data_IF_895022723210
#
_entry.id   IF_895022723210
#
_cell.length_a   1.000
_cell.length_b   1.000
_cell.length_c   1.000
_cell.angle_alpha   90.00
_cell.angle_beta   90.00
_cell.angle_gamma   90.00
#
_symmetry.space_group_name_H-M   'P 1'
#
loop_
_entity.id
_entity.type
_entity.pdbx_description
1 polymer ?
#
# COMPACT_ATOMS: atom_id res chain seq x y z
N UNK A 1 25.38 -13.12 9.47
CA UNK A 1 23.73 -13.89 8.83
C UNK A 1 23.08 -12.65 8.53
N UNK A 2 22.32 -13.09 7.51
CA UNK A 2 21.26 -12.15 6.71
C UNK A 2 20.29 -11.92 7.20
N UNK A 3 20.00 -11.02 8.10
CA UNK A 3 18.95 -10.78 8.19
C UNK A 3 17.96 -10.14 7.31
N UNK A 4 17.29 -11.40 6.73
CA UNK A 4 16.07 -10.80 5.86
C UNK A 4 14.94 -10.50 6.64
N UNK A 5 14.64 -8.87 7.00
CA UNK A 5 13.69 -8.36 7.43
C UNK A 5 12.98 -8.16 6.36
N UNK A 6 12.30 -8.61 5.53
CA UNK A 6 11.37 -8.66 4.27
C UNK A 6 10.87 -6.78 5.03
N UNK A 7 10.61 -5.89 4.33
CA UNK A 7 10.50 -4.89 4.30
C UNK A 7 8.51 -5.10 4.50
N UNK A 8 8.16 -4.52 5.66
CA UNK A 8 6.72 -4.73 5.98
C UNK A 8 5.78 -3.90 4.50
N UNK A 9 4.78 -5.11 4.07
CA UNK A 9 3.73 -4.30 2.65
C UNK A 9 3.56 -3.13 2.50
N UNK A 10 3.07 -2.68 4.09
CA UNK A 10 2.84 -1.51 4.19
C UNK A 10 3.97 -0.62 4.05
N UNK A 11 4.95 -0.26 4.53
CA UNK A 11 6.44 0.07 4.13
C UNK A 11 6.01 0.11 2.31
N UNK A 12 6.54 -0.70 1.99
CA UNK A 12 6.71 -0.75 0.23
C UNK A 12 5.56 0.09 0.01
N UNK A 13 4.20 0.19 0.53
CA UNK A 13 2.95 1.31 -0.26
C UNK A 13 3.56 2.11 0.09
N UNK A 14 4.16 2.75 1.05
CA UNK A 14 4.70 4.25 1.20
C UNK A 14 5.72 4.86 0.20
N UNK A 15 6.21 3.68 -0.15
CA UNK A 15 7.59 4.15 -0.59
C UNK A 15 7.39 3.96 -2.45
N UNK A 16 6.38 3.02 -2.53
CA UNK A 16 5.73 3.05 -4.38
C UNK A 16 4.65 4.26 -4.59
N UNK A 17 3.82 4.18 -3.53
CA UNK A 17 2.70 5.36 -4.01
C UNK A 17 2.28 6.58 -3.35
N UNK A 18 2.34 6.55 -1.88
CA UNK A 18 2.73 7.92 -0.88
C UNK A 18 3.73 8.90 -0.91
N UNK A 19 4.89 8.20 -1.50
CA UNK A 19 5.92 9.61 -2.19
C UNK A 19 5.89 10.18 -3.39
N UNK A 20 5.70 9.21 -4.55
CA UNK A 20 5.56 9.83 -5.76
C UNK A 20 4.17 10.07 -6.12
N UNK A 21 2.87 10.30 -5.59
CA UNK A 21 1.63 10.86 -5.69
C UNK A 21 1.71 12.48 -4.53
N UNK A 22 2.91 12.29 -3.95
CA UNK A 22 3.12 13.49 -2.69
C UNK A 22 1.49 13.42 -2.01
N UNK A 23 0.87 12.26 -1.71
CA UNK A 23 -0.55 12.03 -0.87
C UNK A 23 -0.01 11.90 0.46
N UNK A 24 -0.77 13.25 1.43
CA UNK A 24 -0.50 12.93 3.01
C UNK A 24 -1.23 12.03 3.14
N UNK A 25 -1.33 11.33 4.05
CA UNK A 25 -1.84 9.94 4.45
C UNK A 25 -3.04 9.97 5.21
N UNK A 26 -3.74 11.32 5.43
CA UNK A 26 -4.95 12.12 5.04
C UNK A 26 -5.68 11.69 5.03
N UNK A 27 -5.22 11.93 2.87
CA UNK A 27 -5.65 12.20 1.81
C UNK A 27 -6.26 11.00 1.28
N UNK A 28 -4.89 9.92 1.58
CA UNK A 28 -5.43 8.77 1.16
C UNK A 28 -5.80 8.01 2.15
N UNK A 29 -5.78 8.18 3.28
CA UNK A 29 -7.07 7.34 4.18
C UNK A 29 -8.46 8.18 3.97
N UNK A 30 -8.76 8.63 3.54
CA UNK A 30 -9.96 9.66 2.91
C UNK A 30 -10.58 8.60 2.00
N UNK A 31 -9.43 9.18 0.81
CA UNK A 31 -10.11 7.84 -0.31
C UNK A 31 -10.27 6.93 -0.71
N UNK A 32 -9.53 5.89 0.66
CA UNK A 32 -9.38 4.52 0.67
C UNK A 32 -10.86 4.17 2.03
N UNK A 33 -11.48 5.63 2.53
CA UNK A 33 -12.45 4.98 3.12
C UNK A 33 -12.40 4.45 4.68
N UNK A 34 -10.94 4.95 5.19
CA UNK A 34 -10.15 4.05 6.49
C UNK A 34 -9.35 5.18 7.56
N UNK A 35 -9.39 5.12 8.81
CA UNK A 35 -9.26 5.86 9.46
C UNK A 35 -7.57 6.11 9.36
N UNK A 36 -7.11 7.27 9.63
CA UNK A 36 -5.97 7.53 9.84
C UNK A 36 -5.06 6.96 10.06
N UNK A 37 -5.27 6.52 11.82
CA UNK A 37 -4.71 5.59 12.37
C UNK A 37 -4.21 4.18 11.95
N UNK A 38 -5.30 3.91 10.88
CA UNK A 38 -5.56 2.59 10.67
C UNK A 38 -4.42 2.56 9.34
N UNK A 39 -4.27 3.49 8.51
CA UNK A 39 -3.08 3.51 7.41
C UNK A 39 -1.84 4.06 8.18
N UNK A 40 -1.55 4.26 9.39
CA UNK A 40 -0.38 4.86 9.52
C UNK A 40 0.21 3.72 10.32
N UNK A 41 -0.84 3.03 10.86
CA UNK A 41 -0.22 1.58 11.54
C UNK A 41 -0.07 0.44 10.06
N UNK A 42 -0.44 0.86 9.05
CA UNK A 42 0.12 -0.19 8.06
C UNK A 42 1.36 0.31 7.55
N UNK A 43 1.33 1.80 7.36
CA UNK A 43 2.26 1.94 6.47
C UNK A 43 3.73 1.77 7.39
N UNK A 44 3.74 1.91 8.91
CA UNK A 44 4.53 1.73 9.68
C UNK A 44 4.68 0.22 10.00
N UNK A 45 4.29 -0.45 9.44
CA UNK A 45 4.33 -1.68 9.87
C UNK A 45 4.06 -2.74 11.06
N UNK A 46 3.41 -2.36 11.72
CA UNK A 46 2.25 -2.27 13.09
C UNK A 46 1.15 -3.11 12.48
N UNK A 47 0.62 -3.09 11.19
CA UNK A 47 -0.83 -3.74 10.93
C UNK A 47 -0.86 -4.69 9.60
N UNK A 48 -0.63 -5.42 9.60
CA UNK A 48 -0.87 -6.21 7.86
C UNK A 48 -1.90 -5.74 7.55
N UNK A 49 -2.04 -6.45 5.86
CA UNK A 49 -2.82 -6.44 5.06
C UNK A 49 -4.24 -7.21 4.81
N UNK A 50 -5.31 -7.31 5.20
CA UNK A 50 -6.51 -7.59 5.17
C UNK A 50 -6.82 -7.77 3.75
N UNK A 51 -7.55 -8.98 3.46
CA UNK A 51 -8.22 -9.19 2.10
C UNK A 51 -8.60 -8.22 1.49
N UNK A 52 -10.05 -7.08 2.57
CA UNK A 52 -10.89 -6.08 2.55
C UNK A 52 -9.82 -4.75 2.04
N UNK A 53 -8.93 -4.90 2.98
CA UNK A 53 -7.92 -3.50 2.89
C UNK A 53 -7.61 -3.97 1.59
N UNK A 54 -6.37 -5.19 1.14
CA UNK A 54 -5.93 -5.10 -0.51
C UNK A 54 -6.63 -4.88 -1.77
N UNK A 55 -8.22 -4.64 -1.48
CA UNK A 55 -9.08 -4.59 -2.30
C UNK A 55 -10.12 -3.09 -2.40
N UNK A 56 -9.64 -2.29 -1.10
CA UNK A 56 -9.80 -1.11 -1.29
C UNK A 56 -8.80 -0.53 -1.75
N UNK A 57 -7.36 -0.61 -1.66
CA UNK A 57 -6.14 -0.01 -2.17
C UNK A 57 -6.19 -0.25 -3.08
N UNK A 58 -6.04 -1.57 -3.93
CA UNK A 58 -6.65 -1.69 -5.59
C UNK A 58 -7.22 -0.84 -6.31
N UNK A 59 -8.87 -0.80 -5.66
CA UNK A 59 -9.72 0.44 -6.28
C UNK A 59 -9.35 1.45 -6.21
N UNK A 60 -8.65 2.14 -4.90
CA UNK A 60 -8.55 3.77 -4.96
C UNK A 60 -7.03 3.28 -5.81
N UNK A 61 -6.05 2.98 -5.74
CA UNK A 61 -4.83 2.80 -6.98
C UNK A 61 -5.65 2.89 -8.38
N UNK A 62 -6.45 2.26 -8.67
CA UNK A 62 -7.12 2.26 -9.93
C UNK A 62 -7.86 3.71 -10.12
N UNK A 63 -7.71 4.01 -9.23
CA UNK A 63 -8.55 5.58 -9.23
C UNK A 63 -7.96 6.47 -9.41
N UNK A 64 -6.53 6.73 -8.82
CA UNK A 64 -5.83 7.83 -8.92
C UNK A 64 -4.81 7.72 -9.54
N UNK A 65 -4.13 6.55 -9.99
CA UNK A 65 -3.19 6.13 -11.08
C UNK A 65 -3.56 5.13 -12.49
N UNK A 66 -3.60 6.53 -13.75
CA UNK A 66 -3.64 6.50 -14.78
C UNK A 66 -2.69 6.03 -15.44
N UNK A 67 -1.83 5.91 -14.51
CA UNK A 67 -0.08 5.61 -15.15
C UNK A 67 0.15 3.83 -14.90
N UNK A 68 0.11 3.10 -15.68
CA UNK A 68 -0.23 1.10 -15.76
C UNK A 68 1.42 0.98 -15.22
N UNK A 69 2.30 1.61 -15.29
CA UNK A 69 3.61 1.40 -15.05
C UNK A 69 3.56 0.64 -13.73
N UNK A 70 3.74 1.16 -12.77
CA UNK A 70 3.72 0.94 -11.35
C UNK A 70 2.54 -0.39 -11.09
N UNK A 71 1.53 -0.10 -11.60
CA UNK A 71 0.41 -1.90 -10.63
C UNK A 71 1.29 -2.76 -11.40
N UNK A 72 1.67 -2.89 -12.77
CA UNK A 72 1.95 -4.05 -12.76
C UNK A 72 3.16 -4.69 -11.92
N UNK A 73 4.01 -4.26 -11.43
CA UNK A 73 5.26 -4.49 -10.17
C UNK A 73 4.40 -5.23 -9.11
N UNK A 74 3.36 -4.44 -8.63
CA UNK A 74 3.19 -5.22 -7.37
C UNK A 74 2.36 -6.09 -7.80
N UNK A 75 1.43 -6.51 -8.50
CA UNK A 75 0.67 -7.76 -9.33
C UNK A 75 1.63 -8.80 -8.89
N UNK A 76 2.84 -8.97 -10.10
CA UNK A 76 3.83 -9.14 -10.39
C UNK A 76 5.04 -9.90 -9.03
N UNK A 77 4.82 -9.33 -7.87
CA UNK A 77 5.69 -9.65 -6.26
C UNK A 77 4.80 -9.94 -5.78
N UNK A 78 3.60 -9.50 -5.63
CA UNK A 78 1.97 -10.40 -4.61
C UNK A 78 1.59 -11.32 -5.30
N UNK A 79 1.45 -11.97 -6.51
CA UNK A 79 1.13 -12.80 -7.02
C UNK A 79 1.80 -14.59 -6.76
N UNK A 80 2.53 -14.65 -5.78
CA UNK A 80 2.88 -15.85 -4.99
C UNK A 80 3.03 -15.58 -3.63
N UNK A 81 2.01 -15.35 -3.12
CA UNK A 81 1.87 -15.62 -1.49
C UNK A 81 0.43 -16.25 -1.73
N UNK A 82 -0.06 -17.28 -2.04
CA UNK A 82 -0.18 -18.24 -1.67
C UNK A 82 0.37 -19.82 -2.41
#
# INVERSE_FOLDING_TARGET
MPMKNPPHPGEIIRDLYIEPLELTVTQAAAGLGVSRKTLSLLLNGHAGISPEMAVRLSNFYKSVTASPRLVHFLVLCYGNCI
#
